data_IF_227076599319
#
_entry.id   IF_227076599319
#
_cell.length_a   1.000
_cell.length_b   1.000
_cell.length_c   1.000
_cell.angle_alpha   90.00
_cell.angle_beta   90.00
_cell.angle_gamma   90.00
#
_symmetry.space_group_name_H-M   'P 1'
#
loop_
_entity.id
_entity.type
_entity.pdbx_description
1 polymer ?
#
# COMPACT_ATOMS: atom_id res chain seq x y z
N UNK A 1 12.81 -5.76 36.95
CA UNK A 1 12.83 -6.75 36.00
C UNK A 1 11.12 -7.11 35.30
N UNK A 2 11.44 -6.43 33.98
CA UNK A 2 10.35 -6.50 33.82
C UNK A 2 10.55 -6.37 32.02
N UNK A 3 9.72 -7.01 31.55
CA UNK A 3 9.43 -8.13 30.40
C UNK A 3 9.27 -7.36 29.02
N UNK A 4 10.37 -7.08 27.97
CA UNK A 4 10.71 -6.37 26.83
C UNK A 4 9.93 -7.50 26.22
N UNK A 5 8.67 -7.27 25.98
CA UNK A 5 7.75 -7.51 24.46
C UNK A 5 8.42 -7.14 23.55
N UNK A 6 9.06 -8.14 22.61
CA UNK A 6 9.99 -8.11 21.15
C UNK A 6 8.91 -8.47 20.62
N UNK A 7 8.53 -7.28 19.59
CA UNK A 7 7.52 -7.41 18.20
C UNK A 7 8.38 -7.53 17.27
N UNK A 8 8.32 -8.88 16.99
CA UNK A 8 8.39 -9.63 15.23
C UNK A 8 7.25 -9.63 15.05
N UNK A 9 7.57 -8.35 13.87
CA UNK A 9 6.20 -8.47 12.44
C UNK A 9 7.41 -8.38 11.34
N UNK A 10 6.95 -9.58 10.39
CA UNK A 10 7.60 -9.37 9.34
C UNK A 10 6.96 -8.53 8.31
N UNK A 11 8.54 -8.17 8.14
CA UNK A 11 8.38 -7.10 6.84
C UNK A 11 7.59 -5.27 6.98
N UNK A 12 8.03 -5.35 8.16
CA UNK A 12 8.48 -3.78 8.40
C UNK A 12 9.88 -3.62 9.04
N UNK A 13 10.69 -3.01 7.82
CA UNK A 13 11.40 -2.56 8.47
C UNK A 13 11.88 -2.14 9.75
N UNK A 14 12.01 -2.44 10.88
CA UNK A 14 12.05 -1.80 11.80
C UNK A 14 13.41 -0.58 12.05
N UNK A 15 12.98 0.90 11.49
CA UNK A 15 13.87 1.46 11.48
C UNK A 15 13.75 2.51 13.44
N UNK A 16 14.86 1.82 14.23
CA UNK A 16 14.62 2.64 15.64
C UNK A 16 15.97 2.99 15.67
N UNK A 17 15.74 4.77 15.73
CA UNK A 17 16.90 5.68 15.44
C UNK A 17 17.06 5.88 17.17
N UNK A 18 17.89 4.74 17.46
CA UNK A 18 18.80 5.58 18.91
C UNK A 18 19.74 7.19 19.15
N UNK A 19 19.13 7.88 18.67
CA UNK A 19 19.61 9.11 18.99
C UNK A 19 18.34 10.28 19.60
N UNK A 20 19.25 10.75 20.44
CA UNK A 20 18.15 12.10 21.29
C UNK A 20 17.45 13.26 20.39
N UNK A 21 17.09 13.97 21.63
CA UNK A 21 15.67 14.54 20.79
C UNK A 21 16.06 15.69 19.83
N UNK A 22 15.54 15.28 18.77
CA UNK A 22 16.07 16.19 16.85
C UNK A 22 14.77 15.95 16.80
N UNK A 23 13.99 17.10 15.62
CA UNK A 23 12.80 17.08 15.59
C UNK A 23 12.90 16.09 14.11
N UNK A 24 11.75 15.17 13.92
CA UNK A 24 11.30 14.01 13.47
C UNK A 24 10.72 14.81 12.38
N UNK A 25 11.17 15.36 11.43
CA UNK A 25 10.50 16.20 9.93
C UNK A 25 10.19 14.58 8.86
N UNK A 26 8.76 14.91 9.31
CA UNK A 26 8.06 13.60 8.40
C UNK A 26 7.70 14.49 7.37
N UNK A 27 8.93 14.82 6.11
CA UNK A 27 8.74 15.60 4.67
C UNK A 27 7.15 14.56 3.78
N UNK A 28 6.12 15.32 3.27
CA UNK A 28 5.46 14.92 2.62
C UNK A 28 5.26 13.52 1.67
N UNK A 29 6.57 13.05 0.83
CA UNK A 29 7.11 12.74 0.05
C UNK A 29 8.28 11.97 -0.13
N UNK A 30 9.44 12.29 1.48
CA UNK A 30 10.07 11.88 1.23
C UNK A 30 10.65 11.22 2.70
N UNK A 31 10.40 9.82 2.72
CA UNK A 31 11.28 9.35 3.87
C UNK A 31 12.61 9.00 3.07
N UNK A 32 13.34 10.01 3.68
CA UNK A 32 14.73 9.80 3.82
C UNK A 32 15.11 8.31 4.15
N UNK A 33 15.30 7.67 3.02
CA UNK A 33 15.45 6.25 3.00
C UNK A 33 17.24 5.78 3.17
N UNK A 34 17.62 6.15 4.31
CA UNK A 34 19.23 6.02 4.23
C UNK A 34 19.43 4.17 4.15
N UNK A 35 19.09 3.82 2.65
CA UNK A 35 19.68 2.34 1.94
C UNK A 35 20.76 2.57 2.00
N UNK A 36 21.67 1.70 3.03
CA UNK A 36 22.85 1.20 3.23
C UNK A 36 22.40 0.08 2.45
N UNK A 37 22.85 0.15 0.62
CA UNK A 37 22.87 -0.99 0.24
C UNK A 37 24.62 -1.58 -0.12
N UNK A 38 24.78 -2.32 1.11
CA UNK A 38 25.99 -2.92 1.59
C UNK A 38 25.73 -4.70 1.60
N UNK A 39 25.50 -5.47 0.42
CA UNK A 39 25.73 -6.52 0.38
C UNK A 39 27.49 -6.68 0.70
N UNK A 40 28.17 -6.99 1.88
CA UNK A 40 29.37 -6.97 1.83
C UNK A 40 29.54 -7.77 3.46
N UNK A 41 29.74 -9.27 3.36
CA UNK A 41 30.63 -9.60 4.57
C UNK A 41 31.07 -8.66 5.62
N UNK A 42 30.56 -9.41 6.92
CA UNK A 42 31.09 -8.25 8.30
C UNK A 42 32.37 -9.03 8.13
N UNK A 43 33.50 -7.80 8.35
CA UNK A 43 35.08 -8.30 8.12
C UNK A 43 35.05 -6.37 8.31
N UNK A 44 35.76 -6.19 9.42
CA UNK A 44 36.43 -5.34 9.52
C UNK A 44 36.36 -3.89 9.25
N UNK A 45 35.81 -3.00 9.86
CA UNK A 45 35.58 -1.31 9.60
C UNK A 45 37.17 -0.95 9.17
N UNK A 46 37.31 -0.19 8.44
CA UNK A 46 37.96 0.54 7.79
C UNK A 46 37.94 1.87 7.84
N UNK A 47 39.01 2.62 8.21
CA UNK A 47 38.94 3.66 8.99
C UNK A 47 38.43 4.95 7.72
N UNK A 48 37.59 5.48 8.74
CA UNK A 48 36.70 6.50 7.50
C UNK A 48 37.99 7.61 7.17
N UNK A 49 38.48 7.69 6.02
CA UNK A 49 38.99 8.75 5.47
C UNK A 49 38.23 9.38 4.93
N UNK A 50 37.80 10.76 5.16
CA UNK A 50 37.05 11.79 4.82
C UNK A 50 36.71 12.23 3.84
N UNK A 51 37.03 12.15 2.58
CA UNK A 51 37.01 12.10 1.25
C UNK A 51 35.55 11.88 0.43
N UNK A 52 35.23 10.95 1.14
CA UNK A 52 33.90 10.44 0.70
C UNK A 52 32.54 11.39 -0.05
N UNK A 53 32.68 11.97 -1.08
CA UNK A 53 31.49 12.96 -0.60
C UNK A 53 30.18 11.77 -1.34
N UNK A 54 29.62 11.21 -0.12
CA UNK A 54 28.86 10.10 0.01
C UNK A 54 27.24 10.88 -1.38
N UNK A 55 27.11 10.29 -2.62
CA UNK A 55 26.31 10.57 -3.62
C UNK A 55 24.96 10.71 -2.77
N UNK A 56 24.51 11.39 -2.90
CA UNK A 56 23.17 11.86 -2.02
C UNK A 56 21.78 11.60 -3.19
N UNK A 57 21.80 10.28 -2.95
CA UNK A 57 20.74 9.49 -4.38
C UNK A 57 19.20 10.48 -4.01
N UNK A 58 18.46 11.16 -4.38
CA UNK A 58 17.21 11.42 -4.10
C UNK A 58 16.17 10.04 -4.33
N UNK A 59 15.47 9.74 -3.09
CA UNK A 59 14.44 8.23 -3.07
C UNK A 59 13.15 9.11 -2.94
N UNK A 60 12.34 8.85 -3.63
CA UNK A 60 11.17 9.19 -3.60
C UNK A 60 10.49 7.45 -3.65
N UNK A 61 8.93 7.70 -2.61
CA UNK A 61 8.32 6.29 -2.89
C UNK A 61 7.56 6.41 -3.35
N UNK A 62 6.89 5.80 -4.68
CA UNK A 62 5.51 6.45 -5.67
C UNK A 62 4.47 5.53 -4.96
N UNK A 63 5.24 3.97 -4.78
CA UNK A 63 3.91 2.91 -3.53
C UNK A 63 4.26 2.08 -2.95
N UNK A 64 3.45 1.56 -2.24
CA UNK A 64 4.05 0.89 -1.11
C UNK A 64 2.57 -0.04 -1.04
N UNK A 65 2.55 -1.34 -1.20
CA UNK A 65 1.56 -1.89 -1.27
C UNK A 65 1.99 -3.76 -0.95
N UNK A 66 1.21 -4.50 -0.46
CA UNK A 66 1.65 -5.93 0.30
C UNK A 66 2.18 -6.38 -0.59
N UNK A 67 3.69 -6.15 -0.05
CA UNK A 67 4.59 -7.03 -0.88
C UNK A 67 5.51 -6.64 -1.96
N UNK A 68 4.74 -5.41 -2.17
CA UNK A 68 5.71 -4.50 -3.51
C UNK A 68 6.38 -3.00 -3.45
N UNK A 69 7.21 -2.09 -3.58
CA UNK A 69 7.26 -1.17 -3.69
C UNK A 69 8.04 -0.41 -5.11
N UNK A 70 6.70 0.35 -5.27
CA UNK A 70 7.68 1.24 -6.63
C UNK A 70 8.78 2.67 -5.96
N UNK A 71 10.06 2.42 -6.00
CA UNK A 71 10.78 3.73 -5.78
C UNK A 71 10.80 4.53 -7.33
N UNK A 72 11.55 5.71 -7.10
CA UNK A 72 12.12 6.69 -8.15
C UNK A 72 13.53 6.50 -7.11
N UNK A 73 14.35 6.61 -7.81
CA UNK A 73 15.42 6.86 -7.31
C UNK A 73 16.46 7.42 -8.25
N UNK A 74 16.21 8.93 -8.22
CA UNK A 74 16.53 10.02 -8.92
C UNK A 74 15.82 10.10 -9.90
N UNK A 75 16.12 10.07 -11.06
CA UNK A 75 15.40 9.88 -12.41
C UNK A 75 14.63 8.29 -13.12
N UNK A 76 15.41 7.08 -12.32
CA UNK A 76 15.25 5.93 -12.12
C UNK A 76 14.06 4.95 -11.94
N UNK A 77 12.96 4.62 -12.37
CA UNK A 77 11.84 4.09 -11.90
C UNK A 77 12.52 2.32 -11.50
N UNK A 78 12.35 2.16 -10.06
CA UNK A 78 12.55 0.49 -9.12
C UNK A 78 11.36 -0.23 -9.12
N UNK A 79 11.42 -1.48 -9.11
CA UNK A 79 10.39 -2.20 -8.67
C UNK A 79 10.98 -3.00 -7.86
N UNK A 80 10.53 -2.64 -6.23
CA UNK A 80 11.11 -3.48 -4.92
C UNK A 80 9.97 -4.92 -5.18
N UNK A 81 9.89 -6.28 -4.91
CA UNK A 81 8.98 -7.37 -4.73
C UNK A 81 9.59 -8.25 -5.10
N UNK A 82 9.20 -9.57 -4.75
CA UNK A 82 9.24 -11.29 -4.93
C UNK A 82 9.33 -11.41 -6.05
N UNK A 83 8.45 -10.66 -7.58
CA UNK A 83 8.52 -10.83 -8.68
C UNK A 83 8.81 -9.32 -9.22
N UNK A 84 9.73 -9.02 -8.87
CA UNK A 84 10.25 -7.24 -9.82
C UNK A 84 9.82 -7.49 -11.22
N UNK A 85 9.30 -6.38 -11.67
CA UNK A 85 9.82 -6.38 -13.37
C UNK A 85 11.20 -6.20 -13.58
N UNK A 86 11.57 -6.78 -14.88
CA UNK A 86 12.32 -7.10 -15.09
C UNK A 86 12.98 -5.39 -15.80
N UNK A 87 14.15 -5.09 -16.07
CA UNK A 87 14.99 -4.12 -17.08
C UNK A 87 14.16 -3.24 -18.32
N UNK A 88 14.09 -4.31 -19.10
CA UNK A 88 12.96 -4.13 -20.25
C UNK A 88 11.41 -3.41 -20.03
N UNK A 89 11.08 -4.24 -19.46
CA UNK A 89 9.03 -4.01 -18.42
C UNK A 89 9.68 -1.99 -18.24
N UNK A 90 10.70 -2.22 -17.10
CA UNK A 90 11.29 -0.33 -16.71
C UNK A 90 11.68 0.31 -17.55
N UNK A 91 11.52 -0.38 -18.78
CA UNK A 91 12.70 0.80 -19.59
C UNK A 91 10.86 1.28 -20.10
N UNK A 92 10.32 0.23 -20.77
CA UNK A 92 9.24 0.78 -21.80
C UNK A 92 8.06 1.52 -20.74
N UNK A 93 7.90 1.18 -19.54
CA UNK A 93 7.49 2.46 -19.16
C UNK A 93 8.28 3.98 -18.56
N UNK A 94 9.06 4.19 -18.39
CA UNK A 94 10.17 4.97 -18.18
C UNK A 94 10.44 5.79 -19.46
N UNK A 95 10.14 5.01 -20.93
CA UNK A 95 10.29 5.52 -22.34
C UNK A 95 8.98 6.54 -22.58
N UNK A 96 8.08 6.14 -22.00
CA UNK A 96 6.40 6.68 -22.21
C UNK A 96 6.23 7.73 -21.09
N UNK A 97 6.55 7.43 -19.77
CA UNK A 97 6.56 7.97 -18.44
C UNK A 97 7.66 8.18 -17.87
N UNK A 98 7.75 9.96 -17.84
CA UNK A 98 8.96 10.38 -16.59
C UNK A 98 8.11 10.02 -15.35
N UNK A 99 9.01 9.07 -14.55
CA UNK A 99 9.25 8.82 -13.30
C UNK A 99 8.66 9.64 -12.30
N UNK A 100 8.83 10.71 -12.28
CA UNK A 100 8.67 12.29 -11.19
C UNK A 100 6.79 12.43 -11.69
N UNK A 101 6.29 11.88 -12.94
CA UNK A 101 5.35 12.12 -13.18
C UNK A 101 3.86 11.07 -12.95
N UNK A 102 4.60 9.93 -12.00
CA UNK A 102 3.72 8.72 -12.07
C UNK A 102 3.48 9.38 -10.38
N UNK A 103 2.36 9.25 -10.35
CA UNK A 103 1.64 9.47 -8.71
C UNK A 103 1.56 8.12 -7.66
N UNK A 104 0.78 6.82 -8.32
CA UNK A 104 0.86 6.20 -8.12
C UNK A 104 0.68 4.73 -8.97
N UNK A 105 1.02 3.66 -8.26
CA UNK A 105 1.58 2.77 -9.04
C UNK A 105 1.14 1.13 -8.37
N UNK A 106 0.64 0.67 -9.35
CA UNK A 106 -0.20 -0.62 -8.64
C UNK A 106 0.41 -2.00 -9.10
N UNK A 107 0.48 -2.96 -8.45
CA UNK A 107 0.72 -4.30 -8.84
C UNK A 107 -0.26 -5.31 -9.67
N UNK A 108 -0.44 -5.19 -10.55
CA UNK A 108 -1.76 -6.45 -11.05
C UNK A 108 -0.79 -7.75 -11.05
N UNK A 109 -2.47 -8.82 -11.11
CA UNK A 109 -1.49 -10.33 -11.22
C UNK A 109 -2.08 -10.72 -12.51
N UNK A 110 -1.62 -11.71 -13.11
CA UNK A 110 -1.79 -12.31 -14.30
C UNK A 110 -1.23 -12.03 -15.60
N UNK A 111 -1.47 -11.82 -16.88
CA UNK A 111 -1.44 -10.95 -18.00
C UNK A 111 -0.80 -9.83 -17.97
N UNK A 112 -1.58 -8.91 -16.67
CA UNK A 112 -1.53 -7.67 -16.17
C UNK A 112 0.03 -7.24 -15.21
N UNK A 113 0.64 -6.52 -16.03
CA UNK A 113 1.43 -6.61 -14.55
C UNK A 113 2.14 -5.43 -13.51
N UNK A 114 1.48 -4.22 -13.87
CA UNK A 114 1.76 -3.21 -13.37
C UNK A 114 0.35 -2.06 -14.53
N UNK A 115 0.00 -0.71 -13.03
CA UNK A 115 -0.81 -0.29 -13.67
C UNK A 115 0.05 1.14 -13.01
N UNK A 116 -0.01 2.11 -13.94
CA UNK A 116 0.84 3.78 -13.08
C UNK A 116 -0.21 4.94 -13.65
N UNK A 117 -0.64 5.30 -12.31
CA UNK A 117 -1.42 6.84 -12.60
C UNK A 117 -0.63 7.74 -12.43
N UNK A 118 -0.47 8.48 -13.65
CA UNK A 118 0.27 9.70 -13.82
C UNK A 118 -0.82 11.56 -12.97
N UNK A 119 0.53 12.11 -12.65
CA UNK A 119 -0.43 12.79 -11.81
C UNK A 119 -0.99 14.34 -13.07
N UNK A 120 -1.65 13.99 -13.83
CA UNK A 120 -2.78 14.13 -15.05
C UNK A 120 -3.98 13.33 -15.50
N UNK A 121 -3.99 12.65 -14.22
CA UNK A 121 -5.00 11.55 -14.31
C UNK A 121 -5.00 10.55 -15.04
N UNK A 122 -3.91 10.26 -16.10
CA UNK A 122 -3.78 9.14 -16.66
C UNK A 122 -3.35 8.04 -16.30
N UNK A 123 -4.27 7.01 -16.81
CA UNK A 123 -3.95 5.57 -16.13
C UNK A 123 -3.09 4.85 -17.39
N UNK A 124 -2.15 3.96 -17.06
CA UNK A 124 -1.28 3.08 -18.04
C UNK A 124 -1.05 1.82 -17.64
N UNK A 125 -1.12 0.94 -18.31
CA UNK A 125 -1.03 -0.88 -17.74
C UNK A 125 -0.40 -0.98 -18.50
N UNK A 126 0.88 -2.07 -18.18
CA UNK A 126 1.50 -2.58 -18.74
C UNK A 126 1.49 -4.49 -18.31
N UNK A 127 0.75 -4.64 -19.79
CA UNK A 127 0.82 -6.43 -20.26
C UNK A 127 1.47 -7.00 -20.78
N UNK A 128 1.28 -7.99 -20.50
CA UNK A 128 1.62 -9.27 -20.90
C UNK A 128 0.94 -9.87 -21.63
N UNK A 129 1.46 -10.04 -23.47
CA UNK A 129 0.24 -11.29 -23.80
C UNK A 129 1.26 -12.50 -24.37
N UNK A 130 0.92 -13.48 -23.77
CA UNK A 130 1.18 -14.85 -23.84
C UNK A 130 0.86 -15.32 -25.71
N UNK A 131 2.00 -15.37 -26.36
CA UNK A 131 2.31 -15.95 -27.85
C UNK A 131 2.63 -17.39 -27.78
N UNK A 132 2.01 -18.03 -28.32
CA UNK A 132 2.50 -19.31 -29.06
C UNK A 132 4.12 -20.08 -28.67
N UNK A 133 4.70 -18.98 -28.97
CA UNK A 133 5.99 -18.70 -28.34
C UNK A 133 7.02 -17.65 -28.00
N UNK A 134 6.22 -16.27 -27.56
CA UNK A 134 7.25 -15.53 -26.70
C UNK A 134 5.76 -14.81 -26.28
N UNK A 135 6.37 -14.39 -24.97
CA UNK A 135 5.49 -13.44 -24.37
C UNK A 135 6.00 -12.06 -24.85
N UNK A 136 5.34 -11.22 -25.34
CA UNK A 136 5.20 -9.99 -25.48
C UNK A 136 4.51 -8.80 -24.86
N UNK A 137 5.73 -7.89 -23.77
CA UNK A 137 4.96 -6.79 -23.23
C UNK A 137 5.11 -5.72 -23.52
N UNK A 138 3.98 -5.03 -23.74
CA UNK A 138 3.52 -3.65 -24.42
C UNK A 138 3.19 -2.77 -23.13
N UNK A 139 3.32 -1.59 -22.75
CA UNK A 139 2.28 -0.21 -22.38
C UNK A 139 1.52 0.30 -22.86
N UNK A 140 0.40 -0.22 -22.53
CA UNK A 140 -1.22 0.92 -23.08
C UNK A 140 -1.50 2.12 -22.22
N UNK A 141 -1.92 3.10 -22.67
CA UNK A 141 -2.59 3.92 -22.03
C UNK A 141 -4.18 3.55 -21.96
N UNK A 142 -4.76 3.94 -20.94
CA UNK A 142 -6.59 3.70 -20.87
C UNK A 142 -6.83 4.95 -20.80
N UNK A 143 -7.50 5.23 -22.21
CA UNK A 143 -8.34 6.17 -22.48
C UNK A 143 -9.54 6.47 -21.64
N UNK A 144 -10.04 7.82 -21.45
CA UNK A 144 -11.02 7.73 -20.69
C UNK A 144 -10.94 9.22 -19.74
N UNK A 145 -11.49 8.81 -18.80
CA UNK A 145 -12.10 10.06 -17.30
C UNK A 145 -10.89 10.08 -16.74
N UNK A 146 -10.44 11.21 -16.31
CA UNK A 146 -9.14 11.66 -15.50
C UNK A 146 -9.34 11.22 -14.55
N UNK A 147 -8.41 10.37 -13.36
CA UNK A 147 -8.46 9.44 -12.03
C UNK A 147 -7.34 9.96 -11.55
N UNK A 148 -8.36 10.88 -10.25
CA UNK A 148 -7.11 11.38 -9.11
C UNK A 148 -6.68 10.59 -8.43
N UNK A 149 -7.29 9.01 -7.77
CA UNK A 149 -6.83 8.00 -7.15
C UNK A 149 -7.24 7.06 -7.26
N UNK A 150 -6.13 6.10 -7.14
CA UNK A 150 -7.04 4.62 -7.98
C UNK A 150 -6.46 3.70 -6.38
N UNK A 151 -7.19 2.38 -6.16
CA UNK A 151 -6.58 1.60 -5.41
C UNK A 151 -7.06 0.20 -5.54
N UNK A 152 -6.01 -1.39 -6.10
CA UNK A 152 -6.19 -2.68 -5.93
C UNK A 152 -6.75 -3.24 -4.55
N UNK A 153 -7.17 -3.97 -4.46
CA UNK A 153 -7.63 -4.87 -3.06
C UNK A 153 -7.11 -6.24 -3.53
N UNK A 154 -5.80 -6.55 -3.25
CA UNK A 154 -5.60 -8.09 -3.10
C UNK A 154 -6.35 -8.69 -2.47
N UNK A 155 -6.15 -10.22 -2.30
CA UNK A 155 -6.45 -10.91 -1.53
C UNK A 155 -5.54 -11.07 -0.23
N UNK A 156 -5.74 -11.24 0.78
CA UNK A 156 -4.83 -11.09 1.78
C UNK A 156 -4.34 -12.46 2.02
N UNK A 157 -2.95 -13.03 2.81
CA UNK A 157 -2.78 -14.58 3.15
C UNK A 157 -3.79 -14.65 4.59
N UNK A 158 -4.39 -13.87 4.93
CA UNK A 158 -4.72 -14.13 6.29
C UNK A 158 -6.49 -13.86 5.78
N UNK A 159 -6.52 -13.80 4.67
CA UNK A 159 -8.41 -13.98 4.27
C UNK A 159 -8.46 -13.86 2.66
N UNK A 160 -7.68 -15.21 2.38
CA UNK A 160 -7.69 -15.57 0.79
C UNK A 160 -9.16 -15.29 0.32
N UNK A 161 -10.07 -15.87 0.77
CA UNK A 161 -11.58 -15.70 0.38
C UNK A 161 -11.77 -14.32 0.17
N UNK A 162 -11.29 -13.22 0.11
CA UNK A 162 -11.60 -11.85 -0.09
C UNK A 162 -11.57 -12.25 -1.75
N UNK A 163 -12.79 -11.42 -2.45
CA UNK A 163 -12.35 -11.38 -3.88
C UNK A 163 -11.33 -10.38 -4.20
N UNK A 164 -10.37 -10.78 -4.68
CA UNK A 164 -8.99 -10.35 -5.14
C UNK A 164 -9.30 -9.85 -6.47
N UNK A 165 -8.92 -8.55 -6.23
CA UNK A 165 -8.28 -7.59 -7.90
C UNK A 165 -9.94 -6.90 -7.59
N UNK A 166 -10.52 -6.41 -6.52
CA UNK A 166 -11.40 -5.39 -6.51
C UNK A 166 -10.80 -3.85 -6.98
N UNK A 167 -11.72 -2.90 -7.51
CA UNK A 167 -10.73 -1.95 -7.65
C UNK A 167 -11.76 -0.74 -7.17
N UNK A 168 -11.03 0.43 -6.39
CA UNK A 168 -12.00 1.38 -6.33
C UNK A 168 -11.33 2.61 -7.13
N UNK A 169 -11.83 3.30 -7.07
CA UNK A 169 -11.11 5.12 -8.05
C UNK A 169 -11.89 6.14 -7.82
N UNK A 170 -11.37 7.33 -7.76
CA UNK A 170 -11.62 8.40 -7.73
C UNK A 170 -11.60 9.11 -8.85
N UNK A 171 -12.70 9.67 -9.54
CA UNK A 171 -12.44 10.59 -10.52
C UNK A 171 -12.10 11.96 -10.45
N UNK A 172 -11.00 12.55 -11.10
CA UNK A 172 -10.40 14.37 -11.14
C UNK A 172 -11.77 15.62 -11.18
N UNK A 173 -13.03 14.93 -11.69
CA UNK A 173 -14.36 15.85 -12.28
C UNK A 173 -15.07 15.68 -11.27
N UNK A 174 -15.05 14.57 -10.45
CA UNK A 174 -15.67 14.39 -8.69
C UNK A 174 -14.76 13.76 -7.64
N UNK A 175 -14.60 14.44 -7.33
CA UNK A 175 -12.76 14.17 -6.16
C UNK A 175 -14.00 14.05 -5.06
N UNK A 176 -15.07 13.61 -4.71
CA UNK A 176 -15.86 13.04 -3.07
C UNK A 176 -16.62 11.68 -3.55
N UNK A 177 -16.60 11.28 -5.02
CA UNK A 177 -17.26 10.04 -5.13
C UNK A 177 -16.28 9.36 -5.59
N UNK A 178 -16.17 7.78 -4.63
CA UNK A 178 -15.48 6.89 -4.74
C UNK A 178 -16.58 5.84 -5.59
N UNK A 179 -15.50 4.86 -7.00
CA UNK A 179 -17.06 4.04 -7.33
C UNK A 179 -15.79 3.02 -6.71
N UNK A 180 -16.52 1.61 -7.04
CA UNK A 180 -15.44 0.41 -6.83
C UNK A 180 -16.38 -0.81 -7.94
N UNK A 181 -15.83 -1.46 -8.04
CA UNK A 181 -15.16 -2.77 -8.88
C UNK A 181 -15.33 -3.94 -8.17
N UNK A 182 -15.94 -4.99 -8.56
CA UNK A 182 -14.96 -6.28 -8.06
C UNK A 182 -13.97 -7.00 -9.16
N UNK A 183 -13.92 -6.54 -9.97
CA UNK A 183 -12.65 -6.50 -11.21
C UNK A 183 -12.43 -5.25 -11.48
N UNK A 184 -11.08 -5.56 -12.33
CA UNK A 184 -10.62 -4.71 -13.18
C UNK A 184 -11.05 -4.65 -14.63
N UNK A 185 -11.41 -5.45 -15.48
CA UNK A 185 -12.10 -5.42 -16.80
C UNK A 185 -13.17 -4.67 -16.49
N UNK A 186 -13.79 -4.81 -15.99
CA UNK A 186 -15.54 -3.86 -15.97
C UNK A 186 -15.06 -2.11 -15.60
N UNK A 187 -13.56 -1.95 -14.56
CA UNK A 187 -13.22 -0.54 -14.27
C UNK A 187 -12.53 0.02 -15.68
N UNK A 188 -12.07 -0.63 -16.19
CA UNK A 188 -11.52 -0.67 -17.53
C UNK A 188 -12.43 -0.25 -18.89
N UNK A 189 -13.65 -0.95 -18.65
CA UNK A 189 -14.76 -0.72 -19.85
C UNK A 189 -15.68 0.26 -19.15
N UNK A 190 -15.67 0.54 -18.47
CA UNK A 190 -16.11 1.80 -17.79
C UNK A 190 -15.51 2.99 -17.49
N UNK A 191 -14.09 3.11 -17.69
CA UNK A 191 -13.36 4.05 -18.09
C UNK A 191 -13.30 4.59 -19.53
N UNK A 192 -13.85 3.69 -20.15
CA UNK A 192 -13.75 3.74 -21.84
C UNK A 192 -15.07 4.19 -22.46
N UNK A 193 -15.41 3.90 -21.92
CA UNK A 193 -17.20 4.11 -22.37
C UNK A 193 -18.33 5.14 -21.99
N UNK A 194 -18.07 6.01 -23.13
CA UNK A 194 -18.91 7.27 -22.96
C UNK A 194 -20.34 7.04 -22.62
N UNK A 195 -20.89 5.93 -23.12
CA UNK A 195 -22.43 5.40 -23.43
C UNK A 195 -22.75 4.53 -22.02
N UNK A 196 -22.04 4.45 -21.06
CA UNK A 196 -22.24 3.99 -19.62
C UNK A 196 -23.04 2.53 -19.37
N UNK A 197 -22.60 1.40 -20.67
CA UNK A 197 -23.00 -0.14 -20.41
C UNK A 197 -22.48 -1.09 -19.24
N UNK A 198 -21.85 -0.24 -18.79
CA UNK A 198 -21.91 -1.15 -17.47
C UNK A 198 -20.97 -0.36 -15.75
N UNK A 199 -22.45 -0.21 -15.13
CA UNK A 199 -22.52 0.49 -13.90
C UNK A 199 -21.37 -0.07 -13.24
N UNK A 200 -20.32 0.76 -12.12
CA UNK A 200 -19.42 0.60 -10.62
C UNK A 200 -20.67 -0.32 -10.13
N UNK A 201 -20.03 -1.39 -9.50
CA UNK A 201 -20.04 -2.38 -8.09
C UNK A 201 -20.99 -1.63 -7.18
N UNK A 202 -20.23 -0.51 -7.03
CA UNK A 202 -20.95 0.11 -5.71
C UNK A 202 -19.93 2.34 -6.02
N UNK A 203 -21.31 2.83 -5.89
CA UNK A 203 -21.10 4.33 -5.55
C UNK A 203 -20.88 4.79 -4.93
N UNK A 204 -19.97 5.48 -3.92
CA UNK A 204 -20.77 6.45 -2.62
C UNK A 204 -19.85 7.72 -2.59
N UNK A 205 -20.47 8.52 -2.51
CA UNK A 205 -19.95 10.50 -1.79
C UNK A 205 -19.70 10.54 -0.83
N UNK A 206 -18.69 10.96 -0.64
CA UNK A 206 -18.53 11.61 1.09
C UNK A 206 -18.25 12.82 1.04
N UNK A 207 -18.76 13.59 1.99
CA UNK A 207 -18.97 14.93 2.51
C UNK A 207 -17.93 15.75 2.05
N UNK A 208 -16.47 15.60 2.44
CA UNK A 208 -15.16 15.96 1.30
C UNK A 208 -14.23 15.41 0.78
N UNK A 209 -13.71 16.32 0.07
CA UNK A 209 -12.72 15.73 -1.47
C UNK A 209 -11.95 14.57 -0.89
N UNK A 210 -11.84 13.50 -1.31
CA UNK A 210 -10.66 12.29 -0.96
C UNK A 210 -9.17 12.60 -1.33
N UNK A 211 -8.27 12.72 -0.55
CA UNK A 211 -7.21 13.32 -0.57
C UNK A 211 -6.26 11.55 -0.72
N UNK A 212 -6.71 10.93 -0.34
CA UNK A 212 -5.88 9.34 -0.58
C UNK A 212 -6.34 8.28 -0.08
N UNK A 213 -6.67 7.22 -1.38
CA UNK A 213 -7.08 5.97 -1.36
C UNK A 213 -6.31 5.06 -0.95
N UNK A 214 -6.17 3.83 -0.60
CA UNK A 214 -5.26 2.77 -0.66
C UNK A 214 -5.88 1.51 -0.51
N UNK A 215 -5.10 0.12 -0.89
CA UNK A 215 -5.31 -0.95 -1.53
C UNK A 215 -6.14 -2.03 -0.35
N UNK A 216 -6.01 -1.41 0.93
CA UNK A 216 -7.04 -1.63 2.35
C UNK A 216 -8.56 -1.09 1.70
N UNK A 217 -9.08 -0.30 0.77
CA UNK A 217 -9.97 -0.02 0.75
C UNK A 217 -10.37 1.32 1.88
N UNK A 218 -9.05 2.03 2.29
CA UNK A 218 -9.93 3.48 3.12
C UNK A 218 -8.95 4.49 2.07
N UNK A 219 -10.26 5.01 2.49
CA UNK A 219 -9.78 6.75 1.62
C UNK A 219 -9.49 7.65 3.10
N UNK A 220 -8.54 8.42 2.82
CA UNK A 220 -8.90 9.68 3.87
C UNK A 220 -9.18 10.98 2.81
N UNK A 221 -10.20 11.89 3.74
CA UNK A 221 -10.80 13.04 2.79
C UNK A 221 -10.08 13.99 3.38
N UNK A 222 -10.22 15.27 2.68
CA UNK A 222 -9.79 16.57 3.47
C UNK A 222 -10.22 17.25 4.93
N UNK A 223 -11.20 16.13 5.61
CA UNK A 223 -11.82 16.74 6.60
C UNK A 223 -11.05 15.88 7.71
N UNK A 224 -10.06 14.89 7.46
CA UNK A 224 -9.21 14.11 7.86
C UNK A 224 -10.02 12.97 8.11
N UNK A 225 -11.27 12.70 8.20
CA UNK A 225 -11.67 11.52 8.17
C UNK A 225 -11.21 10.37 7.17
N UNK A 226 -11.06 9.25 8.32
CA UNK A 226 -10.75 7.76 7.81
C UNK A 226 -11.92 7.15 7.50
N UNK A 227 -12.17 6.19 6.29
CA UNK A 227 -13.30 5.64 6.11
C UNK A 227 -13.11 4.43 5.79
N UNK A 228 -13.24 3.29 5.91
CA UNK A 228 -12.71 2.34 4.97
C UNK A 228 -14.13 1.36 5.15
N UNK A 229 -13.39 0.12 4.43
CA UNK A 229 -15.35 -0.60 3.70
C UNK A 229 -14.36 -2.30 3.20
N UNK A 230 -15.47 -2.98 2.59
CA UNK A 230 -14.84 -4.24 1.71
C UNK A 230 -14.89 -5.32 2.93
N UNK A 231 -14.45 -5.28 4.43
CA UNK A 231 -14.59 -6.41 5.09
C UNK A 231 -16.15 -6.24 5.68
N UNK A 232 -16.65 -7.51 5.69
CA UNK A 232 -18.12 -7.47 6.31
C UNK A 232 -18.13 -7.68 7.23
N UNK A 233 -17.22 -8.53 8.07
CA UNK A 233 -17.31 -8.48 9.62
C UNK A 233 -16.11 -7.86 9.97
N UNK A 234 -16.49 -7.20 11.43
CA UNK A 234 -15.62 -7.05 12.50
C UNK A 234 -15.24 -7.59 13.74
N UNK A 235 -15.34 -9.22 13.21
CA UNK A 235 -14.39 -10.04 14.22
C UNK A 235 -13.51 -10.79 13.08
N UNK A 236 -12.49 -10.61 13.14
CA UNK A 236 -11.41 -11.55 12.72
C UNK A 236 -11.58 -13.07 12.47
N UNK A 237 -11.67 -13.01 11.25
CA UNK A 237 -12.04 -14.61 10.87
C UNK A 237 -10.99 -15.39 11.70
N UNK A 238 -11.57 -16.91 11.89
CA UNK A 238 -10.81 -17.69 12.68
C UNK A 238 -9.77 -17.44 12.11
N UNK A 239 -8.34 -18.22 12.98
CA UNK A 239 -7.20 -18.32 11.74
C UNK A 239 -7.39 -19.96 10.67
N UNK A 240 -6.77 -19.36 9.25
CA UNK A 240 -7.14 -20.94 8.70
C UNK A 240 -6.89 -22.58 9.13
N UNK A 241 -7.82 -23.19 9.18
CA UNK A 241 -7.85 -24.94 9.70
C UNK A 241 -6.17 -24.52 8.88
N UNK A 242 -5.91 -25.78 9.60
CA UNK A 242 -4.42 -26.92 9.45
C UNK A 242 -4.72 -27.18 8.25
N UNK A 243 -5.55 -27.04 6.95
CA UNK A 243 -5.89 -27.40 5.55
C UNK A 243 -5.35 -26.26 4.81
N UNK A 244 -5.21 -25.04 5.10
CA UNK A 244 -4.82 -23.95 4.64
C UNK A 244 -3.03 -23.48 5.11
N UNK A 245 -2.40 -24.24 5.82
CA UNK A 245 -0.73 -24.31 5.43
C UNK A 245 -0.30 -24.90 4.38
N UNK A 246 -1.08 -26.06 4.14
CA UNK A 246 -1.00 -26.60 2.61
C UNK A 246 -1.33 -25.28 1.46
N UNK A 247 -2.01 -24.22 1.91
CA UNK A 247 -2.28 -23.03 0.75
C UNK A 247 -0.97 -22.08 0.93
N UNK A 248 -0.63 -21.55 2.34
CA UNK A 248 0.51 -21.34 2.52
C UNK A 248 1.96 -21.49 2.23
N UNK A 249 2.09 -22.99 2.01
CA UNK A 249 3.11 -23.65 1.57
C UNK A 249 3.09 -23.66 0.04
N UNK A 250 2.22 -23.71 -0.44
CA UNK A 250 1.82 -23.53 -2.04
C UNK A 250 1.96 -21.86 -2.20
N UNK A 251 1.38 -21.12 -1.39
CA UNK A 251 1.56 -19.17 -1.87
C UNK A 251 3.18 -19.16 -1.46
N UNK A 252 3.76 -19.54 -0.45
CA UNK A 252 5.33 -19.56 0.11
C UNK A 252 6.38 -19.77 -1.47
N UNK A 253 5.63 -21.19 -1.71
CA UNK A 253 6.40 -21.72 -3.45
C UNK A 253 6.31 -20.72 -4.06
N UNK A 254 5.08 -20.19 -4.45
CA UNK A 254 4.59 -19.55 -5.35
C UNK A 254 5.09 -18.67 -5.51
N UNK A 255 4.96 -17.98 -4.40
CA UNK A 255 5.89 -16.16 -4.20
C UNK A 255 7.45 -16.68 -4.41
N UNK A 256 8.06 -17.93 -3.92
CA UNK A 256 9.45 -17.66 -3.39
C UNK A 256 9.81 -18.28 -4.78
N UNK A 257 9.77 -19.20 -6.17
CA UNK A 257 9.73 -20.42 -7.08
C UNK A 257 8.81 -20.01 -7.67
N UNK A 258 7.97 -19.19 -7.74
CA UNK A 258 7.26 -19.45 -9.20
C UNK A 258 5.95 -19.98 -9.57
N UNK A 259 6.08 -21.11 -8.42
CA UNK A 259 4.85 -22.69 -8.77
C UNK A 259 3.91 -22.53 -9.02
N UNK A 260 2.93 -22.69 -9.56
CA UNK A 260 1.66 -22.42 -9.81
C UNK A 260 0.78 -23.45 -8.73
N UNK A 261 -0.14 -22.33 -8.48
CA UNK A 261 -0.25 -22.75 -6.82
C UNK A 261 -1.93 -23.91 -7.59
N UNK A 262 -1.68 -25.01 -7.18
CA UNK A 262 -2.42 -25.99 -7.90
C UNK A 262 -3.65 -25.97 -6.89
N UNK A 263 -4.04 -25.44 -5.96
CA UNK A 263 -5.42 -25.81 -4.72
C UNK A 263 -5.20 -24.57 -4.09
N UNK A 264 -6.36 -23.46 -4.60
CA UNK A 264 -6.88 -22.52 -3.45
C UNK A 264 -7.61 -23.12 -2.11
N UNK A 265 -7.36 -22.19 -1.23
CA UNK A 265 -8.02 -22.23 -0.46
C UNK A 265 -9.43 -23.34 -0.29
N UNK A 266 -9.79 -24.18 1.01
CA UNK A 266 -11.00 -24.72 0.69
C UNK A 266 -12.85 -23.31 0.84
N UNK A 267 -11.95 -22.46 1.18
CA UNK A 267 -12.80 -21.56 1.53
C UNK A 267 -13.58 -20.58 0.44
N UNK A 268 -15.26 -20.89 0.23
CA UNK A 268 -15.37 -20.10 -0.91
C UNK A 268 -15.01 -18.32 -0.77
N UNK A 269 -14.90 -17.73 -1.91
CA UNK A 269 -14.80 -16.26 -1.87
C UNK A 269 -15.50 -15.37 -0.75
N UNK A 270 -15.58 -14.59 -0.12
CA UNK A 270 -16.36 -13.57 0.48
C UNK A 270 -16.67 -12.61 -0.62
N UNK A 271 -17.75 -11.90 -0.91
CA UNK A 271 -18.12 -10.38 -1.43
C UNK A 271 -18.18 -9.58 -0.81
N UNK A 272 -17.13 -8.68 -1.00
CA UNK A 272 -16.66 -7.16 -0.07
C UNK A 272 -18.14 -6.32 0.10
N UNK A 273 -18.26 -6.02 1.41
CA UNK A 273 -18.90 -5.04 2.15
C UNK A 273 -18.48 -3.54 1.32
N UNK A 274 -19.40 -3.06 0.68
CA UNK A 274 -18.89 -1.88 0.14
C UNK A 274 -19.72 -0.38 0.95
N UNK A 275 -19.76 -1.11 2.16
CA UNK A 275 -20.48 0.16 2.89
C UNK A 275 -19.38 0.80 3.72
N UNK A 276 -19.01 2.39 3.59
CA UNK A 276 -18.13 2.90 4.02
C UNK A 276 -18.33 2.72 5.86
N UNK A 277 -17.39 3.16 6.51
CA UNK A 277 -17.32 3.36 8.11
C UNK A 277 -16.52 4.19 8.56
N UNK A 278 -16.90 5.05 9.38
CA UNK A 278 -15.40 6.06 9.68
C UNK A 278 -15.20 5.75 10.58
N UNK A 279 -14.23 5.66 10.60
CA UNK A 279 -13.05 5.41 12.16
C UNK A 279 -13.52 6.56 12.98
N UNK A 280 -13.21 6.15 14.56
CA UNK A 280 -13.50 7.02 15.47
C UNK A 280 -12.28 8.05 15.85
N UNK A 281 -11.31 8.52 14.93
CA UNK A 281 -10.13 9.06 14.78
C UNK A 281 -10.36 10.29 14.75
N UNK A 282 -9.16 11.23 15.53
CA UNK A 282 -8.94 12.50 15.61
C UNK A 282 -8.78 12.59 14.05
N UNK A 283 -9.04 14.34 13.37
CA UNK A 283 -8.66 14.52 12.29
C UNK A 283 -7.39 13.77 11.72
N UNK A 284 -6.99 13.14 10.68
CA UNK A 284 -5.58 12.54 10.47
C UNK A 284 -5.24 13.29 9.12
N UNK A 285 -4.31 13.73 9.36
CA UNK A 285 -2.77 14.39 8.58
C UNK A 285 -2.50 13.53 7.16
N UNK A 286 -1.88 12.03 7.52
CA UNK A 286 -1.73 11.27 6.95
C UNK A 286 -2.24 9.47 7.24
N UNK A 287 -2.31 9.04 6.41
CA UNK A 287 -2.98 7.49 6.13
C UNK A 287 -1.64 6.67 5.64
N UNK A 288 -1.14 5.76 5.70
CA UNK A 288 -0.71 4.30 5.21
C UNK A 288 -1.73 3.21 5.84
N UNK A 289 -1.39 2.63 4.87
CA UNK A 289 -2.33 0.75 4.50
C UNK A 289 -0.96 -0.41 5.00
N UNK A 290 -0.78 -1.26 5.75
CA UNK A 290 0.07 -2.60 5.11
C UNK A 290 -0.81 -3.78 5.39
N UNK A 291 -0.15 -4.74 4.93
CA UNK A 291 -0.74 -6.37 5.07
C UNK A 291 -1.59 -6.40 6.67
N UNK A 292 -0.66 -6.35 7.22
CA UNK A 292 -1.63 -6.09 8.68
C UNK A 292 -1.80 -5.48 10.07
N UNK A 293 -1.30 -4.18 9.50
CA UNK A 293 -1.05 -2.85 10.25
C UNK A 293 -1.33 -1.87 9.28
N UNK A 294 -2.35 -1.03 9.88
CA UNK A 294 -3.01 0.75 9.15
C UNK A 294 -2.60 1.53 10.21
N UNK A 295 -1.70 2.72 9.72
CA UNK A 295 -0.81 3.85 10.65
C UNK A 295 -1.84 5.20 10.11
N UNK A 296 -2.27 6.15 11.13
CA UNK A 296 -2.44 7.21 10.75
C UNK A 296 -1.77 8.35 11.56
N UNK A 297 -1.37 9.70 11.13
CA UNK A 297 -0.79 10.51 12.14
C UNK A 297 -1.92 12.16 11.73
N UNK A 298 -2.42 12.19 13.09
CA UNK A 298 -3.44 13.43 13.23
C UNK A 298 -2.27 15.04 12.73
N UNK A 299 -3.35 15.88 12.65
CA UNK A 299 -3.07 17.36 12.63
C UNK A 299 -2.21 17.55 13.62
N UNK A 300 -2.37 17.02 14.80
CA UNK A 300 -1.35 17.16 16.26
C UNK A 300 -0.25 16.27 16.07
N UNK A 301 0.52 15.84 14.83
CA UNK A 301 1.42 14.66 15.38
C UNK A 301 1.28 13.54 16.03
N UNK A 302 -0.06 13.06 16.25
CA UNK A 302 0.03 11.88 17.16
C UNK A 302 0.03 10.37 16.27
N UNK A 303 0.59 9.87 16.43
CA UNK A 303 0.14 8.05 16.23
C UNK A 303 -0.54 7.32 16.26
N UNK A 304 -1.39 6.67 15.61
CA UNK A 304 -2.61 5.75 15.43
C UNK A 304 -2.07 4.67 15.06
N UNK A 305 -2.40 3.51 15.48
CA UNK A 305 -2.12 2.41 15.05
C UNK A 305 -3.31 1.23 14.88
N UNK A 306 -3.94 0.78 13.83
CA UNK A 306 -4.77 -0.32 14.11
C UNK A 306 -4.59 -1.17 13.01
N UNK A 307 -5.62 -2.36 13.23
CA UNK A 307 -5.42 -3.49 12.55
C UNK A 307 -5.38 -5.03 12.97
N UNK A 308 -4.58 -6.02 12.51
CA UNK A 308 -4.69 -7.47 12.88
C UNK A 308 -4.06 -7.28 14.35
N UNK A 309 -4.84 -7.18 15.30
CA UNK A 309 -4.20 -7.07 16.73
C UNK A 309 -5.76 -6.62 17.69
N UNK A 310 -6.85 -7.67 17.39
CA UNK A 310 -7.75 -7.51 18.51
C UNK A 310 -8.99 -8.76 18.32
N UNK A 311 -9.51 -9.36 19.17
CA UNK A 311 -10.62 -10.05 18.82
C UNK A 311 -11.81 -8.67 18.39
N UNK A 312 -11.78 -7.53 18.51
CA UNK A 312 -12.56 -6.43 18.38
C UNK A 312 -11.89 -4.64 17.25
N UNK A 313 -12.84 -5.15 16.41
CA UNK A 313 -12.52 -3.99 15.16
C UNK A 313 -12.78 -2.86 15.61
N UNK A 314 -12.41 -1.75 15.39
CA UNK A 314 -11.45 -1.51 15.27
C UNK A 314 -10.52 -1.10 16.54
N UNK A 315 -9.98 -1.82 17.17
CA UNK A 315 -8.74 -1.74 18.16
C UNK A 315 -7.95 -0.42 18.21
N UNK A 316 -7.93 0.49 18.46
CA UNK A 316 -7.29 1.60 17.64
C UNK A 316 -6.10 2.31 19.16
N UNK A 317 -4.61 1.16 19.09
CA UNK A 317 -3.89 1.89 18.95
C UNK A 317 -3.28 3.41 19.28
N UNK A 318 -3.18 4.47 20.65
CA UNK A 318 -2.59 5.31 20.83
C UNK A 318 -1.28 5.27 21.09
N UNK A 319 -0.30 5.35 20.34
CA UNK A 319 1.33 5.13 20.49
C UNK A 319 1.67 6.17 21.12
N UNK A 320 1.18 7.00 21.25
CA UNK A 320 1.89 8.30 21.56
C UNK A 320 2.45 8.07 23.31
N UNK A 321 3.84 8.35 23.63
CA UNK A 321 4.41 8.67 24.69
C UNK A 321 3.04 9.44 25.78
N UNK A 322 2.72 8.88 26.85
CA UNK A 322 1.84 9.68 27.77
C UNK A 322 2.70 11.19 28.18
N UNK A 323 2.06 12.45 27.61
CA UNK A 323 2.52 13.03 28.10
C UNK A 323 1.76 13.28 29.87
N UNK A 324 2.40 12.02 30.57
CA UNK A 324 1.81 12.06 31.64
C UNK A 324 2.33 13.39 32.61
N UNK A 325 1.50 14.16 32.91
CA UNK A 325 1.87 15.40 33.58
C UNK A 325 2.89 14.73 34.72
N UNK A 326 4.33 15.09 34.62
CA UNK A 326 5.07 15.30 35.60
C UNK A 326 4.20 17.13 36.39
N UNK A 327 3.19 16.66 37.04
CA UNK A 327 2.72 17.51 38.49
C UNK A 327 3.01 16.97 39.31
N UNK A 328 4.36 16.98 39.40
CA UNK A 328 5.48 16.99 40.91
C UNK A 328 5.69 18.34 41.47
N UNK A 329 4.39 18.06 42.62
CA UNK A 329 4.12 19.28 43.30
C UNK A 329 5.19 19.23 44.14
N UNK A 330 5.69 20.48 44.12
CA UNK A 330 6.71 21.03 45.47
C UNK A 330 5.77 21.27 46.21
N UNK A 331 5.82 20.51 47.39
CA UNK A 331 5.26 20.46 48.81
C UNK A 331 6.83 20.13 49.37
N UNK A 332 6.82 21.94 50.00
CA UNK A 332 7.99 22.19 50.91
C UNK A 332 7.26 21.22 51.98
N UNK A 333 7.90 20.48 53.24
CA UNK A 333 8.10 20.86 54.70
C UNK A 333 9.60 19.74 54.79
#
# INVERSE_FOLDING_TARGET
METLQHFRCGMIGTFLLDHGPSDVVLSDDYMECLVCLGGGYVGAAPSLDDSSTALRQNIRIISCDDGSTFVQVDDHLKHLSHHPLDDDELALVTDVIQPSRIKQAILLSESNRAAFLCGNGKLYILLTQDGNDQSTTRLESIPGRPISHIALRSARMHNPALISRAVALVLESDPRTVVSFDSWQPMIAWLMDNETKKDPTHSVTFAASIVKLTSKFAALDEAGTVHVWGEKSTVQPPDPPDEDEAFEEAWSRYVLFGDPIQRWPSRPPEALDYTPRSLPLPPIKKLATGGCCNVGISHAGQLFVWGYRSENWPEIADVNPMSAGVQGSCHYD
#
